data_IF_347406856849
#
_entry.id   IF_347406856849
#
_cell.length_a   1.000
_cell.length_b   1.000
_cell.length_c   1.000
_cell.angle_alpha   90.00
_cell.angle_beta   90.00
_cell.angle_gamma   90.00
#
_symmetry.space_group_name_H-M   'P 1'
#
loop_
_entity.id
_entity.type
_entity.pdbx_description
1 polymer ?
#
# COMPACT_ATOMS: atom_id res chain seq x y z
N UNK A 1 23.43 11.39 17.06
CA UNK A 1 22.08 12.36 16.15
C UNK A 1 20.73 12.29 16.68
N UNK A 2 20.65 13.67 17.40
CA UNK A 2 19.47 13.90 18.94
C UNK A 2 18.38 13.81 18.28
N UNK A 3 17.57 12.96 18.45
CA UNK A 3 16.28 13.40 17.45
C UNK A 3 15.44 14.85 18.39
N UNK A 4 14.84 15.67 17.75
CA UNK A 4 13.81 16.36 18.42
C UNK A 4 12.87 16.17 18.32
N UNK A 5 11.74 16.90 19.27
CA UNK A 5 10.20 16.31 19.01
C UNK A 5 9.18 16.52 17.87
N UNK A 6 9.83 17.15 17.00
CA UNK A 6 9.18 16.77 15.64
C UNK A 6 9.57 15.80 15.09
N UNK A 7 10.74 15.00 15.17
CA UNK A 7 11.17 13.62 14.40
C UNK A 7 10.25 12.60 15.45
N UNK A 8 10.40 12.82 16.37
CA UNK A 8 8.97 11.80 17.14
C UNK A 8 7.71 12.23 16.43
N UNK A 9 6.62 13.24 16.71
CA UNK A 9 5.67 13.25 16.23
C UNK A 9 5.77 12.89 14.48
N UNK A 10 7.05 12.99 13.45
CA UNK A 10 7.09 12.40 12.26
C UNK A 10 7.46 10.94 12.66
N UNK A 11 7.31 10.52 13.40
CA UNK A 11 7.89 8.71 13.59
C UNK A 11 6.52 8.74 13.89
N UNK A 12 5.77 9.03 14.81
CA UNK A 12 4.22 8.87 15.05
C UNK A 12 3.83 8.64 14.42
N UNK A 13 3.75 9.33 12.98
CA UNK A 13 2.94 9.35 11.96
C UNK A 13 3.12 8.47 11.23
N UNK A 14 4.21 7.48 11.20
CA UNK A 14 5.06 6.25 10.21
C UNK A 14 5.20 5.23 11.70
N UNK A 15 3.81 5.04 12.68
CA UNK A 15 4.56 3.58 13.44
C UNK A 15 3.47 2.30 12.23
N UNK A 16 3.69 1.14 12.63
CA UNK A 16 2.89 0.38 12.20
C UNK A 16 1.23 0.66 12.14
N UNK A 17 1.07 0.86 13.39
CA UNK A 17 -0.48 1.34 13.92
C UNK A 17 -1.29 2.15 12.93
N UNK A 18 -0.28 3.09 12.68
CA UNK A 18 -0.80 4.04 12.03
C UNK A 18 -1.47 4.12 9.87
N UNK A 19 -0.20 2.94 9.87
CA UNK A 19 -0.20 2.45 8.32
C UNK A 19 -0.68 1.19 8.25
N UNK A 20 -0.95 0.36 8.92
CA UNK A 20 -1.56 -0.68 8.86
C UNK A 20 -3.26 -0.33 8.54
N UNK A 21 -3.75 0.35 8.77
CA UNK A 21 -4.99 0.94 8.21
C UNK A 21 -4.85 0.82 6.67
N UNK A 22 -4.32 1.63 6.21
CA UNK A 22 -3.50 2.23 4.89
C UNK A 22 -3.52 0.64 3.93
N UNK A 23 -2.75 -0.10 4.16
CA UNK A 23 -2.24 -1.68 4.14
C UNK A 23 -4.53 -2.20 3.68
N UNK A 24 -4.37 -2.75 4.95
CA UNK A 24 -5.89 -2.80 5.10
C UNK A 24 -7.31 -2.58 3.97
N UNK A 25 -7.29 -1.01 4.21
CA UNK A 25 -8.09 -0.49 3.06
C UNK A 25 -7.92 -0.89 1.98
N UNK A 26 -6.47 -1.31 1.57
CA UNK A 26 -6.38 -1.79 0.09
C UNK A 26 -6.93 -3.23 -0.26
N UNK A 27 -6.39 -4.19 0.73
CA UNK A 27 -7.00 -5.25 0.57
C UNK A 27 -8.84 -5.43 0.64
N UNK A 28 -9.09 -4.53 1.64
CA UNK A 28 -10.70 -4.61 1.78
C UNK A 28 -11.25 -3.87 0.21
N UNK A 29 -10.73 -3.69 -0.69
CA UNK A 29 -11.09 -3.14 -1.93
C UNK A 29 -10.60 -4.25 -3.27
N UNK A 30 -10.05 -4.96 -2.61
CA UNK A 30 -9.48 -6.14 -3.67
C UNK A 30 -9.40 -7.31 -3.55
N UNK A 31 -9.85 -7.99 -4.20
CA UNK A 31 -10.09 -9.35 -5.02
C UNK A 31 -9.02 -10.33 -5.19
N UNK A 32 -9.30 -11.09 -3.38
CA UNK A 32 -7.52 -11.91 -3.13
C UNK A 32 -7.46 -12.73 -4.46
N UNK A 33 -5.98 -12.96 -4.74
CA UNK A 33 -5.45 -13.55 -6.21
C UNK A 33 -4.18 -14.47 -5.20
N UNK A 34 -3.42 -15.22 -6.07
CA UNK A 34 -2.06 -15.86 -5.50
C UNK A 34 -1.34 -15.16 -5.45
N UNK A 35 -0.92 -14.89 -4.04
CA UNK A 35 0.67 -14.48 -3.80
C UNK A 35 0.70 -12.74 -3.80
N UNK A 36 -0.73 -12.20 -3.72
CA UNK A 36 -1.06 -10.90 -3.77
C UNK A 36 -0.94 -9.99 -2.10
N UNK A 37 -0.40 -10.81 -1.22
CA UNK A 37 0.65 -10.73 -0.07
C UNK A 37 1.62 -9.29 -0.32
N UNK A 38 2.26 -9.75 -1.91
CA UNK A 38 3.31 -8.98 -2.28
C UNK A 38 3.18 -7.59 -2.81
N UNK A 39 1.84 -7.41 -2.76
CA UNK A 39 1.21 -6.36 -3.40
C UNK A 39 1.08 -5.32 -1.75
N UNK A 40 1.22 -5.90 -0.97
CA UNK A 40 1.40 -4.64 0.46
C UNK A 40 2.85 -3.85 0.51
N UNK A 41 4.00 -4.40 0.01
CA UNK A 41 5.02 -3.72 -0.65
C UNK A 41 4.71 -2.87 -1.37
N UNK A 42 3.90 -2.44 -2.12
CA UNK A 42 3.41 -1.12 -3.31
C UNK A 42 2.72 -0.35 -2.25
N UNK A 43 1.76 -0.90 -1.50
CA UNK A 43 0.79 -0.13 -1.18
C UNK A 43 1.29 1.59 -0.75
N UNK A 44 2.25 1.08 0.45
CA UNK A 44 2.44 2.46 0.94
C UNK A 44 3.95 3.61 0.37
N UNK A 45 4.97 2.48 -0.47
CA UNK A 45 4.96 3.70 -1.48
C UNK A 45 4.90 4.23 -2.34
N UNK A 46 3.41 3.68 -2.88
CA UNK A 46 3.01 4.35 -3.87
C UNK A 46 1.85 5.74 -3.20
N UNK A 47 1.24 5.30 -2.20
CA UNK A 47 -0.11 6.03 -1.78
C UNK A 47 0.75 7.22 -1.07
N UNK A 48 1.91 7.11 -0.70
CA UNK A 48 2.74 8.10 0.39
C UNK A 48 3.22 9.09 -0.36
N UNK A 49 3.42 9.02 -1.83
CA UNK A 49 4.41 9.34 -3.02
C UNK A 49 3.80 10.91 -3.37
N UNK A 50 4.45 11.76 -3.08
CA UNK A 50 3.60 12.76 -3.45
C UNK A 50 2.97 12.92 -4.80
N UNK A 51 3.64 12.66 -6.29
CA UNK A 51 3.54 12.84 -7.17
C UNK A 51 2.56 11.98 -7.78
N UNK A 52 1.98 10.52 -7.20
CA UNK A 52 1.17 10.32 -6.63
C UNK A 52 -0.27 10.77 -6.24
N UNK A 53 -0.27 11.15 -5.80
CA UNK A 53 -1.57 11.65 -5.19
C UNK A 53 -2.76 12.85 -5.84
N UNK A 54 -2.39 13.77 -7.23
CA UNK A 54 -3.37 13.69 -7.57
C UNK A 54 -3.63 12.71 -8.64
N UNK A 55 -3.29 11.83 -9.18
CA UNK A 55 -3.94 10.45 -10.07
C UNK A 55 -4.54 9.65 -8.89
N UNK A 56 -4.02 9.88 -7.56
CA UNK A 56 -4.84 8.65 -6.22
C UNK A 56 -6.63 9.06 -6.29
N UNK A 57 -6.22 10.77 -5.96
CA UNK A 57 -7.42 11.47 -6.15
C UNK A 57 -8.18 11.35 -6.78
N UNK A 58 -7.97 11.65 -8.20
CA UNK A 58 -8.93 11.37 -9.11
C UNK A 58 -9.10 10.23 -9.94
N UNK A 59 -8.54 9.19 -9.54
CA UNK A 59 -8.96 7.72 -9.79
C UNK A 59 -10.33 7.34 -9.58
N UNK A 60 -10.72 6.51 -10.56
CA UNK A 60 -12.01 6.59 -11.41
C UNK A 60 -12.41 4.69 -12.04
N UNK A 61 -13.33 4.43 -12.10
CA UNK A 61 -13.39 2.55 -12.41
C UNK A 61 -12.41 2.28 -13.46
N UNK A 62 -12.24 3.18 -14.37
CA UNK A 62 -12.19 3.42 -15.62
C UNK A 62 -10.02 3.69 -15.64
N UNK A 63 -9.93 4.16 -14.48
CA UNK A 63 -8.55 4.17 -13.78
C UNK A 63 -7.34 2.53 -13.72
N UNK A 64 -6.65 2.54 -14.62
CA UNK A 64 -5.91 1.35 -14.87
C UNK A 64 -4.25 1.71 -14.22
N UNK A 65 -3.39 0.69 -14.12
CA UNK A 65 -2.16 0.63 -14.10
C UNK A 65 -1.43 1.09 -15.46
N UNK A 66 -2.31 1.03 -16.69
CA UNK A 66 -1.74 1.69 -17.80
C UNK A 66 -1.90 3.17 -17.81
N UNK A 67 -2.83 3.83 -17.19
CA UNK A 67 -3.15 5.32 -17.29
C UNK A 67 -2.18 5.73 -16.05
N UNK A 68 -2.11 4.65 -14.99
CA UNK A 68 -0.71 5.62 -14.13
C UNK A 68 0.26 5.28 -14.61
N UNK A 69 1.05 4.49 -15.25
CA UNK A 69 2.13 4.51 -16.16
C UNK A 69 2.59 5.62 -17.25
N UNK A 70 1.30 6.47 -18.10
CA UNK A 70 1.27 7.23 -18.57
C UNK A 70 2.04 8.42 -18.38
N UNK A 71 2.48 8.74 -16.81
CA UNK A 71 2.88 9.93 -16.31
C UNK A 71 4.62 9.34 -15.32
N UNK A 72 5.57 9.27 -15.92
CA UNK A 72 7.13 8.41 -15.62
C UNK A 72 7.33 8.99 -14.30
N UNK A 73 7.06 10.23 -13.76
CA UNK A 73 7.65 10.47 -12.43
C UNK A 73 6.64 10.40 -11.46
N UNK A 74 5.67 9.36 -11.75
CA UNK A 74 4.66 8.97 -10.82
C UNK A 74 5.47 7.31 -10.01
N UNK A 75 6.12 7.13 -10.76
CA UNK A 75 7.03 5.91 -10.31
C UNK A 75 8.63 6.26 -9.73
N UNK A 76 9.55 6.96 -10.76
CA UNK A 76 10.54 7.61 -10.28
C UNK A 76 10.95 7.28 -8.96
N UNK A 77 12.00 6.12 -8.63
CA UNK A 77 12.38 5.64 -7.91
C UNK A 77 11.58 4.80 -6.61
N UNK A 78 10.57 4.17 -7.10
CA UNK A 78 10.14 3.27 -6.75
C UNK A 78 10.63 2.20 -5.83
N UNK A 79 11.63 1.79 -6.52
CA UNK A 79 12.76 0.59 -6.21
C UNK A 79 12.96 1.01 -4.46
N UNK A 80 13.68 1.72 -4.71
CA UNK A 80 14.12 2.60 -3.34
C UNK A 80 13.65 2.78 -2.30
N UNK A 81 12.37 3.29 -2.82
CA UNK A 81 11.19 3.37 -1.61
C UNK A 81 10.89 2.06 -1.18
N UNK A 82 10.36 1.18 -1.60
CA UNK A 82 10.51 -0.42 -1.53
C UNK A 82 10.90 -0.60 -0.10
N UNK A 83 12.27 -0.86 -0.43
CA UNK A 83 13.27 -1.27 0.06
C UNK A 83 13.14 -0.49 1.13
N UNK A 84 12.81 0.77 1.38
CA UNK A 84 12.87 1.46 2.79
C UNK A 84 11.48 1.73 3.27
N UNK A 85 10.41 1.16 2.77
CA UNK A 85 9.42 0.61 3.42
C UNK A 85 8.94 -0.93 4.06
N UNK A 86 9.66 -1.65 3.35
CA UNK A 86 9.80 -3.12 3.58
C UNK A 86 9.67 -3.48 5.25
N UNK A 87 10.78 -2.99 5.96
CA UNK A 87 10.63 -3.15 7.66
C UNK A 87 9.47 -3.06 8.24
N UNK A 88 8.64 -1.34 7.71
CA UNK A 88 7.72 -1.12 8.30
C UNK A 88 6.06 -1.34 7.39
N UNK A 89 6.19 -2.30 6.46
CA UNK A 89 5.37 -2.66 5.99
C UNK A 89 5.11 -4.09 6.42
N UNK A 90 6.22 -5.09 6.66
CA UNK A 90 6.29 -6.38 7.60
C UNK A 90 5.63 -5.96 8.77
N UNK A 91 5.92 -5.06 9.49
CA UNK A 91 5.54 -4.62 10.97
C UNK A 91 4.06 -4.73 11.18
N UNK A 92 3.28 -3.46 9.89
CA UNK A 92 1.94 -3.17 9.45
C UNK A 92 1.30 -4.97 9.26
N UNK A 93 1.73 -5.34 8.33
CA UNK A 93 1.30 -6.73 8.20
C UNK A 93 0.93 -7.97 9.40
N UNK A 94 2.04 -8.05 10.47
CA UNK A 94 2.16 -8.87 11.54
C UNK A 94 1.09 -7.77 12.18
N UNK A 95 0.84 -6.92 12.67
CA UNK A 95 -0.53 -6.21 13.32
C UNK A 95 -1.26 -6.47 12.69
N UNK A 96 -1.86 -6.40 11.60
CA UNK A 96 -3.17 -6.75 10.86
C UNK A 96 -3.53 -8.38 10.98
N UNK A 97 -2.57 -8.98 11.00
CA UNK A 97 -2.47 -10.88 11.17
C UNK A 97 -2.66 -10.86 12.58
N UNK A 98 -2.18 -10.63 13.53
CA UNK A 98 -2.40 -10.26 15.42
C UNK A 98 -3.57 -9.61 15.63
N UNK A 99 -4.47 -8.40 15.18
CA UNK A 99 -5.68 -8.01 14.98
C UNK A 99 -6.82 -9.44 14.56
N UNK A 100 -6.71 -10.12 13.51
CA UNK A 100 -7.29 -10.78 13.10
C UNK A 100 -8.41 -9.66 12.17
N UNK A 101 -7.42 -8.41 11.54
CA UNK A 101 -7.63 -7.79 10.57
C UNK A 101 -7.78 -8.25 8.80
N UNK A 102 -6.69 -8.92 9.21
CA UNK A 102 -6.79 -9.81 7.85
C UNK A 102 -5.86 -11.20 7.85
N UNK A 103 -6.16 -11.98 6.71
CA UNK A 103 -5.90 -13.75 6.86
C UNK A 103 -4.94 -13.78 5.29
N UNK A 104 -4.27 -14.85 5.93
CA UNK A 104 -3.23 -15.11 4.61
C UNK A 104 -2.99 -16.38 4.64
N UNK A 105 -3.84 -16.64 2.89
CA UNK A 105 -4.23 -18.19 2.73
C UNK A 105 -2.70 -18.60 2.20
N UNK A 106 -2.94 -20.57 2.68
CA UNK A 106 -1.72 -20.82 1.93
C UNK A 106 -1.14 -20.54 0.73
N UNK A 107 -1.96 -20.38 -0.22
CA UNK A 107 -1.38 -19.61 -1.58
C UNK A 107 -0.82 -18.38 -1.59
N UNK A 108 -1.01 -18.01 -0.13
CA UNK A 108 -0.06 -16.40 0.35
C UNK A 108 -1.44 -15.02 -0.74
N UNK A 109 -2.43 -15.90 -0.94
CA UNK A 109 -3.53 -14.61 -1.09
C UNK A 109 -3.78 -13.90 0.32
N UNK A 110 -4.53 -12.75 0.05
CA UNK A 110 -4.71 -12.20 1.70
C UNK A 110 -6.16 -11.57 1.58
N UNK A 111 -6.73 -12.32 2.70
CA UNK A 111 -8.18 -11.91 2.68
C UNK A 111 -8.57 -10.64 4.05
N UNK A 112 -9.17 -9.71 3.48
CA UNK A 112 -9.55 -8.69 4.64
C UNK A 112 -10.48 -9.41 5.79
N UNK A 113 -10.71 -9.28 7.10
CA UNK A 113 -11.37 -9.14 7.98
C UNK A 113 -11.35 -8.55 8.98
N UNK A 114 -12.82 -8.45 9.74
CA UNK A 114 -13.36 -7.78 10.50
C UNK A 114 -13.34 -6.20 10.27
N UNK A 115 -12.82 -5.32 10.71
CA UNK A 115 -13.32 -3.59 10.90
C UNK A 115 -11.66 -3.23 11.52
N UNK A 116 -10.82 -2.25 10.73
CA UNK A 116 -9.91 -1.69 11.33
C UNK A 116 -9.86 -0.85 12.43
N UNK A 117 -9.12 -0.35 12.83
CA UNK A 117 -8.51 0.82 13.78
C UNK A 117 -8.15 1.62 13.09
N UNK A 118 -8.96 3.11 12.72
CA UNK A 118 -8.58 4.10 11.61
C UNK A 118 -7.88 5.28 12.73
N UNK A 119 -8.18 5.18 13.88
CA UNK A 119 -8.13 6.29 14.89
C UNK A 119 -6.94 7.17 14.69
N UNK A 120 -5.75 6.57 13.87
CA UNK A 120 -4.39 7.01 13.84
C UNK A 120 -4.15 7.01 12.50
N UNK A 121 -4.85 6.68 11.74
CA UNK A 121 -4.55 6.69 10.21
C UNK A 121 -4.99 7.96 9.99
N UNK A 122 -3.91 8.11 8.59
CA UNK A 122 -4.43 9.21 7.90
C UNK A 122 -5.28 8.99 7.34
N UNK A 123 -7.09 9.61 6.82
CA UNK A 123 -7.99 9.38 6.27
C UNK A 123 -7.87 9.11 4.60
N UNK A 124 -6.96 10.43 4.50
CA UNK A 124 -6.66 10.60 2.88
C UNK A 124 -5.59 8.95 2.14
N UNK A 125 -4.72 8.94 2.72
CA UNK A 125 -3.93 7.77 2.66
C UNK A 125 -4.57 6.41 2.37
N UNK A 126 -6.03 6.94 3.54
CA UNK A 126 -6.91 5.55 3.38
C UNK A 126 -7.78 5.27 1.69
N UNK A 127 -8.13 6.60 1.61
CA UNK A 127 -8.96 6.83 0.05
C UNK A 127 -7.87 6.47 -0.65
N UNK A 128 -6.10 6.78 -0.60
CA UNK A 128 -5.48 6.78 -2.34
C UNK A 128 -5.06 4.69 -2.17
N UNK A 129 -5.14 4.32 -1.25
CA UNK A 129 -5.48 2.76 -0.93
C UNK A 129 -6.13 2.02 -1.61
N UNK A 130 -7.63 2.87 -1.10
CA UNK A 130 -8.51 2.00 -2.13
C UNK A 130 -8.60 2.39 -3.56
N UNK A 131 -8.24 3.76 -3.94
CA UNK A 131 -8.06 3.73 -5.05
C UNK A 131 -7.16 2.88 -6.04
N UNK A 132 -6.17 2.69 -5.15
CA UNK A 132 -4.96 1.70 -5.89
C UNK A 132 -5.63 0.52 -6.44
N UNK A 133 -6.27 0.20 -5.49
CA UNK A 133 -6.69 -1.20 -5.64
C UNK A 133 -7.24 -1.45 -6.93
N UNK A 134 -8.14 0.16 -6.55
CA UNK A 134 -9.07 0.11 -8.29
C UNK A 134 -8.38 -0.06 -9.37
N UNK A 135 -7.16 0.92 -9.32
CA UNK A 135 -6.00 1.30 -10.60
C UNK A 135 -5.32 -0.27 -10.80
N UNK A 136 -5.13 -1.21 -9.87
CA UNK A 136 -4.59 -2.42 -9.74
C UNK A 136 -5.43 -3.73 -10.45
N UNK A 137 -6.53 -3.28 -10.33
CA UNK A 137 -7.98 -4.28 -10.42
C UNK A 137 -7.91 -4.74 -11.83
N UNK A 138 -8.14 -6.22 -12.21
CA UNK A 138 -7.71 -6.94 -13.19
C UNK A 138 -6.50 -7.55 -13.35
N UNK A 139 -5.30 -6.71 -12.73
CA UNK A 139 -4.25 -7.09 -13.29
C UNK A 139 -3.59 -8.38 -12.01
N UNK A 140 -2.94 -9.56 -12.61
CA UNK A 140 -2.39 -10.30 -11.79
C UNK A 140 -0.83 -9.81 -10.94
N UNK A 141 -0.36 -10.49 -10.23
CA UNK A 141 0.69 -9.55 -8.73
C UNK A 141 1.99 -9.64 -9.95
N UNK A 142 2.29 -10.22 -11.02
CA UNK A 142 3.02 -10.36 -11.33
C UNK A 142 3.38 -9.51 -12.75
N UNK A 143 2.20 -9.02 -13.23
CA UNK A 143 1.65 -7.88 -14.55
C UNK A 143 1.55 -6.50 -13.32
N UNK A 144 1.56 -6.73 -12.36
CA UNK A 144 1.39 -5.11 -11.58
C UNK A 144 2.70 -4.86 -11.62
N UNK A 145 3.78 -5.76 -10.74
CA UNK A 145 5.80 -5.58 -10.47
C UNK A 145 6.37 -5.55 -12.03
N UNK A 146 5.90 -6.18 -13.16
CA UNK A 146 6.52 -5.77 -14.47
C UNK A 146 6.12 -4.47 -14.77
N UNK A 147 4.56 -3.70 -15.03
CA UNK A 147 4.49 -2.23 -15.62
C UNK A 147 4.88 -1.07 -14.95
N UNK A 148 5.25 -2.09 -13.45
CA UNK A 148 5.69 -0.53 -12.30
C UNK A 148 7.24 -0.69 -12.56
N UNK A 149 8.15 -1.21 -13.59
CA UNK A 149 9.16 -1.15 -14.04
C UNK A 149 10.36 -2.19 -12.85
N UNK A 150 9.70 -3.14 -12.14
CA UNK A 150 10.25 -3.82 -10.66
C UNK A 150 11.01 -5.04 -11.53
N UNK A 151 12.68 -5.53 -11.16
CA UNK A 151 12.97 -6.17 -11.88
C UNK A 151 12.79 -8.05 -11.24
N UNK A 152 13.16 -7.77 -10.15
CA UNK A 152 12.17 -9.23 -9.11
C UNK A 152 11.19 -8.98 -8.17
N UNK A 153 10.82 -10.04 -8.03
CA UNK A 153 9.71 -10.24 -6.74
C UNK A 153 10.49 -10.19 -5.75
#
# INVERSE_FOLDING_TARGET
MNLNAADYIYTLRRTPFALAPIIHSFYDHWDPTEKDILLSYLVLPLVTYKPMHKFLNYAKKNSSLRTLMQEPSRVLGLEARIEEYKPITHASLLILTSEKSIKVNDDMSVEPQGKIREENANAQLIKYARKLAVVFNGENVVSVYRSLGLKSL
#
